data_IF_887129203790
#
_entry.id   IF_887129203790
#
_cell.length_a   1.000
_cell.length_b   1.000
_cell.length_c   1.000
_cell.angle_alpha   90.00
_cell.angle_beta   90.00
_cell.angle_gamma   90.00
#
_symmetry.space_group_name_H-M   'P 1'
#
loop_
_entity.id
_entity.type
_entity.pdbx_description
1 polymer ?
#
# COMPACT_ATOMS: atom_id res chain seq x y z
N UNK A 1 0.06 20.77 -22.19
CA UNK A 1 -0.34 21.93 -21.21
C UNK A 1 -0.30 21.28 -19.81
N UNK A 2 0.93 21.68 -19.03
CA UNK A 2 0.65 20.52 -18.11
C UNK A 2 1.49 19.24 -17.81
N UNK A 3 2.84 19.60 -18.46
CA UNK A 3 3.78 18.44 -18.80
C UNK A 3 4.81 18.77 -17.35
N UNK A 4 4.69 20.30 -16.87
CA UNK A 4 6.35 20.41 -16.54
C UNK A 4 6.24 20.26 -14.79
N UNK A 5 4.83 20.16 -14.50
CA UNK A 5 4.48 19.85 -13.14
C UNK A 5 4.43 18.29 -12.89
N UNK A 6 4.27 17.57 -11.71
CA UNK A 6 4.29 16.28 -11.56
C UNK A 6 3.05 16.16 -10.87
N UNK A 7 2.15 14.94 -11.23
CA UNK A 7 1.33 15.00 -10.77
C UNK A 7 0.81 15.25 -9.14
N UNK A 8 1.75 14.81 -8.21
CA UNK A 8 1.31 15.69 -6.76
C UNK A 8 1.47 16.79 -6.50
N UNK A 9 1.57 17.63 -7.71
CA UNK A 9 2.02 19.14 -7.33
C UNK A 9 0.62 19.75 -8.34
N UNK A 10 0.20 19.16 -9.35
CA UNK A 10 -1.17 19.81 -9.49
C UNK A 10 -2.33 19.17 -8.81
N UNK A 11 -2.11 18.05 -7.72
CA UNK A 11 -3.12 18.13 -7.13
C UNK A 11 -3.03 19.06 -6.37
N UNK A 12 -1.80 19.67 -5.33
CA UNK A 12 -1.76 20.86 -4.22
C UNK A 12 -1.92 21.74 -5.20
N UNK A 13 -1.35 22.41 -6.38
CA UNK A 13 -2.67 23.22 -7.08
C UNK A 13 -4.18 23.36 -7.22
N UNK A 14 -4.79 22.07 -7.48
CA UNK A 14 -6.04 22.01 -7.22
C UNK A 14 -6.74 22.17 -5.80
N UNK A 15 -6.29 21.45 -4.83
CA UNK A 15 -6.67 21.85 -3.59
C UNK A 15 -6.48 23.45 -2.86
N UNK A 16 -5.57 23.88 -3.38
CA UNK A 16 -5.53 25.51 -3.40
C UNK A 16 -6.44 26.66 -4.00
N UNK A 17 -6.55 26.08 -5.26
CA UNK A 17 -7.97 26.73 -5.92
C UNK A 17 -9.58 26.50 -5.80
N UNK A 18 -9.33 25.03 -4.94
CA UNK A 18 -10.93 24.72 -4.18
C UNK A 18 -11.20 25.45 -3.26
N UNK A 19 -10.02 25.26 -1.94
CA UNK A 19 -10.01 26.36 -1.30
C UNK A 19 -10.31 27.62 -1.45
N UNK A 20 -9.59 28.42 -2.11
CA UNK A 20 -9.85 29.35 -2.77
C UNK A 20 -10.90 30.09 -3.21
N UNK A 21 -12.67 29.02 -3.34
CA UNK A 21 -13.76 29.04 -4.58
C UNK A 21 -13.14 29.69 -5.70
N UNK A 22 -12.35 29.28 -6.46
CA UNK A 22 -11.27 29.49 -8.09
C UNK A 22 -12.46 27.99 -8.86
N UNK A 23 -12.69 27.07 -8.29
CA UNK A 23 -13.24 25.97 -8.66
C UNK A 23 -13.90 25.49 -7.72
N UNK A 24 -15.10 24.27 -7.38
CA UNK A 24 -15.42 23.73 -6.50
C UNK A 24 -15.69 22.19 -6.87
N UNK A 25 -16.21 21.43 -5.97
CA UNK A 25 -16.30 20.15 -6.22
C UNK A 25 -18.15 20.21 -6.32
N UNK A 26 -18.55 19.22 -7.27
CA UNK A 26 -20.37 19.24 -7.15
C UNK A 26 -20.62 17.67 -6.87
N UNK A 27 -20.72 17.52 -5.79
CA UNK A 27 -21.39 16.59 -5.08
C UNK A 27 -22.14 15.72 -5.74
N UNK A 28 -23.06 16.44 -5.55
CA UNK A 28 -24.13 15.87 -6.75
C UNK A 28 -24.26 15.41 -7.98
N UNK A 29 -23.38 15.40 -8.87
CA UNK A 29 -23.15 15.00 -10.20
C UNK A 29 -21.63 14.18 -10.06
N UNK A 30 -21.14 13.54 -9.20
CA UNK A 30 -20.07 12.68 -9.28
C UNK A 30 -18.41 13.52 -9.21
N UNK A 31 -18.48 14.21 -8.23
CA UNK A 31 -17.55 15.18 -7.83
C UNK A 31 -17.19 15.39 -8.73
N UNK A 32 -17.81 15.99 -9.90
CA UNK A 32 -16.88 16.53 -11.25
C UNK A 32 -16.57 17.86 -10.68
N UNK A 33 -15.25 18.49 -11.05
CA UNK A 33 -14.58 19.99 -10.46
C UNK A 33 -15.25 21.18 -11.85
N UNK A 34 -15.99 21.99 -10.78
CA UNK A 34 -16.68 23.15 -11.78
C UNK A 34 -15.70 24.48 -11.40
N UNK A 35 -15.86 25.49 -12.18
CA UNK A 35 -15.30 26.64 -12.52
C UNK A 35 -16.56 27.11 -11.24
N UNK A 36 -15.97 27.80 -10.27
CA UNK A 36 -16.15 28.98 -9.05
C UNK A 36 -16.70 30.29 -9.09
N UNK A 37 -16.94 31.31 -8.48
CA UNK A 37 -17.37 32.73 -9.03
C UNK A 37 -15.93 33.36 -9.11
N UNK A 38 -15.28 33.07 -8.31
CA UNK A 38 -13.67 33.55 -9.11
C UNK A 38 -13.05 33.33 -10.12
N UNK A 39 -13.05 31.93 -10.90
CA UNK A 39 -12.74 31.58 -11.94
C UNK A 39 -12.64 32.56 -13.01
N UNK A 40 -13.38 33.55 -13.32
CA UNK A 40 -13.66 33.97 -14.30
C UNK A 40 -13.00 35.29 -14.23
N UNK A 41 -12.29 36.21 -13.12
CA UNK A 41 -11.46 36.93 -12.82
C UNK A 41 -9.69 36.36 -12.96
N UNK A 42 -9.32 35.08 -12.57
CA UNK A 42 -8.42 34.62 -12.78
C UNK A 42 -7.94 34.42 -14.08
N UNK A 43 -9.17 33.60 -15.08
CA UNK A 43 -9.09 33.30 -16.68
C UNK A 43 -8.52 34.45 -17.07
N UNK A 44 -9.49 35.62 -16.63
CA UNK A 44 -9.26 36.64 -17.52
C UNK A 44 -8.17 37.90 -17.27
N UNK A 45 -7.29 36.94 -16.25
CA UNK A 45 -5.93 38.18 -15.64
C UNK A 45 -6.52 38.72 -14.93
N UNK A 46 -7.84 39.46 -14.17
CA UNK A 46 -8.17 40.27 -13.56
C UNK A 46 -7.62 40.10 -12.25
N UNK A 47 -7.37 38.57 -11.73
CA UNK A 47 -6.91 38.18 -10.17
C UNK A 47 -5.97 37.46 -10.53
N UNK A 48 -4.52 37.62 -9.62
CA UNK A 48 -3.29 36.88 -9.50
C UNK A 48 -3.63 36.19 -8.75
N UNK A 49 -3.57 34.59 -8.56
CA UNK A 49 -3.23 33.60 -7.56
C UNK A 49 -1.66 33.35 -7.28
N UNK A 50 -1.50 33.64 -6.69
CA UNK A 50 -0.07 32.97 -5.76
C UNK A 50 -0.41 31.53 -5.20
N UNK A 51 0.19 30.72 -6.02
CA UNK A 51 0.04 29.20 -5.90
C UNK A 51 1.30 28.58 -4.72
N UNK A 52 1.16 28.30 -3.66
CA UNK A 52 2.36 27.82 -2.86
C UNK A 52 2.87 26.44 -3.40
N UNK A 53 3.96 26.54 -4.07
CA UNK A 53 4.61 25.71 -4.16
C UNK A 53 4.85 24.64 -3.12
N UNK A 54 4.49 23.70 -3.29
CA UNK A 54 4.59 22.53 -1.98
C UNK A 54 6.06 21.82 -2.66
N UNK A 55 7.06 22.25 -1.89
CA UNK A 55 8.30 21.58 -2.09
C UNK A 55 8.44 20.32 -1.58
N UNK A 56 7.84 19.08 -2.05
CA UNK A 56 7.96 17.91 -1.50
C UNK A 56 9.41 17.78 -0.94
N UNK A 57 9.72 18.22 0.74
CA UNK A 57 10.74 17.22 0.68
C UNK A 57 10.54 15.90 0.46
N UNK A 58 11.37 15.17 -0.62
CA UNK A 58 11.59 13.86 -0.99
C UNK A 58 11.06 13.26 0.56
N UNK A 59 9.29 12.76 0.42
CA UNK A 59 9.57 11.92 1.61
C UNK A 59 10.23 10.55 1.45
N UNK A 60 11.21 10.70 1.64
CA UNK A 60 11.71 9.07 2.12
C UNK A 60 10.60 8.49 1.84
N UNK A 61 10.67 7.47 1.29
CA UNK A 61 9.62 6.36 1.33
C UNK A 61 10.26 5.23 2.38
N UNK A 62 8.89 5.97 3.30
CA UNK A 62 9.56 5.41 4.62
C UNK A 62 8.47 4.34 3.81
N UNK A 63 8.46 3.27 4.20
CA UNK A 63 7.67 1.83 3.69
C UNK A 63 7.55 1.95 4.43
N UNK A 64 5.83 2.06 4.48
CA UNK A 64 4.76 1.88 4.86
C UNK A 64 4.30 0.88 5.77
N UNK A 65 5.29 0.37 6.36
CA UNK A 65 5.53 -0.75 7.11
C UNK A 65 6.62 -1.51 8.02
N UNK A 66 6.73 -0.11 8.23
CA UNK A 66 7.24 -0.34 9.72
C UNK A 66 6.15 0.76 10.90
N UNK A 67 4.99 -0.40 11.25
CA UNK A 67 4.18 -0.01 12.56
C UNK A 67 5.08 -0.54 13.29
N UNK A 68 5.12 0.07 14.74
CA UNK A 68 5.71 -0.66 15.50
C UNK A 68 4.89 -1.81 16.46
N UNK A 69 3.86 -2.32 16.23
CA UNK A 69 3.41 -3.77 16.42
C UNK A 69 4.36 -4.98 15.44
N UNK A 70 4.79 -3.89 14.13
CA UNK A 70 5.55 -5.57 13.35
C UNK A 70 6.49 -5.29 13.63
N UNK A 71 7.37 -4.20 14.24
CA UNK A 71 8.79 -4.30 14.50
C UNK A 71 9.13 -5.25 16.20
N UNK A 72 7.54 -5.36 16.77
CA UNK A 72 7.56 -5.80 18.24
C UNK A 72 7.37 -7.36 17.43
N UNK A 73 6.56 -7.34 16.78
CA UNK A 73 6.11 -9.19 16.10
C UNK A 73 7.44 -9.39 15.52
N UNK A 74 7.76 -8.87 14.73
CA UNK A 74 9.56 -9.66 14.30
C UNK A 74 10.60 -9.61 15.59
N UNK A 75 10.54 -8.97 16.54
CA UNK A 75 11.22 -9.01 17.81
C UNK A 75 11.13 -9.97 18.29
N UNK A 76 10.33 -10.73 18.52
CA UNK A 76 9.78 -12.25 19.40
C UNK A 76 9.98 -13.36 18.64
N UNK A 77 10.49 -12.94 17.28
CA UNK A 77 10.67 -14.51 16.43
C UNK A 77 12.06 -14.59 16.98
N UNK A 78 12.79 -16.27 17.08
CA UNK A 78 13.88 -16.41 17.15
C UNK A 78 14.41 -16.86 15.44
N UNK A 79 15.82 -17.05 15.52
CA UNK A 79 16.09 -16.98 14.32
C UNK A 79 15.78 -17.67 13.40
N UNK A 80 15.70 -18.55 13.72
CA UNK A 80 15.11 -19.92 12.89
C UNK A 80 13.69 -19.56 12.18
N UNK A 81 12.50 -18.93 13.26
CA UNK A 81 11.03 -18.45 12.73
C UNK A 81 11.43 -16.89 11.68
N UNK A 82 12.87 -16.21 11.91
CA UNK A 82 12.20 -14.87 10.97
C UNK A 82 13.29 -15.25 9.84
N UNK A 83 13.78 -16.35 9.87
CA UNK A 83 14.75 -16.85 8.23
C UNK A 83 13.33 -17.55 7.58
N UNK A 84 12.66 -18.71 8.13
CA UNK A 84 11.50 -18.58 7.40
C UNK A 84 10.22 -17.58 7.03
N UNK A 85 10.07 -16.90 8.11
CA UNK A 85 9.42 -15.41 7.59
C UNK A 85 9.88 -14.62 6.35
N UNK A 86 11.12 -14.14 6.53
CA UNK A 86 11.77 -14.16 5.48
C UNK A 86 12.08 -14.21 4.18
N UNK A 87 11.95 -15.78 4.00
CA UNK A 87 11.98 -16.62 3.00
C UNK A 87 10.36 -16.55 2.33
N UNK A 88 9.63 -16.58 3.23
CA UNK A 88 8.08 -16.84 2.95
C UNK A 88 7.26 -14.98 2.03
N UNK A 89 8.02 -14.02 2.82
CA UNK A 89 7.94 -12.75 2.44
C UNK A 89 8.67 -12.47 1.33
N UNK A 90 9.81 -13.02 1.01
CA UNK A 90 10.52 -12.79 -0.71
C UNK A 90 9.34 -13.55 -1.53
N UNK A 91 9.01 -14.91 -1.21
CA UNK A 91 7.78 -15.67 -2.44
C UNK A 91 6.68 -15.29 -2.32
N UNK A 92 6.49 -14.77 -1.63
CA UNK A 92 5.08 -13.55 -1.43
C UNK A 92 5.03 -12.03 -2.58
N UNK A 93 6.30 -12.15 -2.11
CA UNK A 93 6.76 -10.66 -3.67
C UNK A 93 6.83 -10.90 -4.71
N UNK A 94 7.63 -12.33 -4.99
CA UNK A 94 7.93 -12.80 -6.20
C UNK A 94 6.12 -13.15 -6.69
N UNK A 95 5.40 -13.75 -5.94
CA UNK A 95 4.18 -13.98 -6.61
C UNK A 95 2.95 -13.09 -6.84
N UNK A 96 3.08 -12.05 -5.72
CA UNK A 96 2.58 -10.72 -6.03
C UNK A 96 3.06 -10.25 -7.62
N UNK A 97 4.24 -10.08 -7.66
CA UNK A 97 4.73 -9.76 -9.17
C UNK A 97 4.45 -9.80 -9.94
N UNK A 98 4.08 -11.48 -10.09
CA UNK A 98 3.44 -12.28 -11.24
C UNK A 98 2.05 -12.16 -11.48
N UNK A 99 1.44 -12.15 -10.03
CA UNK A 99 -0.03 -12.30 -10.30
C UNK A 99 -0.58 -10.45 -10.32
N UNK A 100 0.38 -9.44 -10.97
CA UNK A 100 -0.01 -8.19 -10.41
C UNK A 100 -0.78 -7.71 -9.70
N UNK A 101 -0.46 -7.90 -8.32
CA UNK A 101 -1.18 -7.73 -7.23
C UNK A 101 -0.40 -7.26 -6.14
N UNK A 102 -0.90 -6.48 -5.39
CA UNK A 102 -0.47 -6.16 -4.12
C UNK A 102 0.17 -7.28 -2.99
N UNK A 103 1.07 -7.47 -2.70
CA UNK A 103 1.60 -8.58 -1.91
C UNK A 103 0.30 -8.74 -0.64
N UNK A 104 0.10 -7.55 0.21
CA UNK A 104 -0.94 -7.92 1.59
C UNK A 104 -2.49 -8.63 0.70
N UNK A 105 -2.38 -8.55 -0.59
CA UNK A 105 -3.67 -8.98 -0.89
C UNK A 105 -3.00 -10.40 -0.86
N UNK A 106 -2.09 -10.82 -1.06
CA UNK A 106 -1.92 -12.74 -1.26
C UNK A 106 -1.93 -12.99 0.30
N UNK A 107 -0.90 -12.62 1.15
CA UNK A 107 -1.26 -12.51 2.61
C UNK A 107 -0.45 -11.35 3.55
N UNK A 108 -1.34 -11.15 4.49
CA UNK A 108 -0.69 -9.92 5.32
C UNK A 108 0.59 -10.63 6.18
N UNK A 109 1.51 -9.46 6.46
CA UNK A 109 2.64 -9.68 6.73
C UNK A 109 2.46 -10.90 8.93
N UNK A 110 1.14 -10.45 9.68
CA UNK A 110 0.57 -11.27 10.53
C UNK A 110 0.54 -12.65 10.31
N UNK A 111 -0.05 -13.33 9.05
CA UNK A 111 -0.42 -14.55 8.93
C UNK A 111 1.03 -14.92 8.27
N UNK A 112 2.15 -14.48 7.50
CA UNK A 112 3.38 -15.22 7.86
C UNK A 112 4.15 -15.37 8.93
N UNK A 113 4.10 -14.07 10.19
CA UNK A 113 4.57 -14.88 11.35
C UNK A 113 4.01 -15.50 12.01
N UNK A 114 2.35 -16.20 11.82
CA UNK A 114 1.88 -17.27 12.79
C UNK A 114 2.71 -18.30 11.95
N UNK A 115 2.44 -18.14 10.42
CA UNK A 115 3.06 -19.67 9.76
C UNK A 115 4.54 -20.09 10.29
N UNK A 116 5.50 -18.92 10.48
CA UNK A 116 7.15 -19.17 10.83
C UNK A 116 7.23 -19.62 12.41
N UNK A 117 6.13 -19.20 13.35
CA UNK A 117 5.99 -19.59 14.39
C UNK A 117 5.53 -21.24 14.73
N UNK A 118 4.14 -21.22 13.98
CA UNK A 118 3.50 -23.22 13.56
C UNK A 118 4.09 -23.63 12.94
N UNK A 119 5.15 -23.59 12.05
CA UNK A 119 6.08 -24.54 10.82
C UNK A 119 5.32 -25.85 10.88
N UNK A 120 3.67 -25.35 10.18
CA UNK A 120 3.27 -26.59 9.56
C UNK A 120 4.21 -27.34 8.89
N UNK A 121 3.89 -28.63 9.29
CA UNK A 121 3.80 -29.78 8.35
C UNK A 121 3.16 -30.66 7.53
N UNK A 122 1.87 -30.18 7.47
CA UNK A 122 0.57 -30.71 6.54
C UNK A 122 -0.26 -29.89 6.28
N UNK A 123 -1.12 -30.03 5.53
CA UNK A 123 -2.12 -28.86 5.11
C UNK A 123 -2.96 -28.56 6.23
N UNK A 124 -3.71 -29.50 7.02
CA UNK A 124 -4.35 -29.32 7.84
C UNK A 124 -3.81 -28.27 8.70
N UNK A 125 -2.66 -28.62 9.43
CA UNK A 125 -1.99 -27.34 10.09
C UNK A 125 -2.15 -25.57 9.80
N UNK A 126 -1.72 -25.66 7.77
CA UNK A 126 -2.33 -24.44 7.30
C UNK A 126 -3.76 -24.28 7.50
N UNK A 127 -4.78 -25.07 7.53
CA UNK A 127 -6.02 -24.51 7.64
C UNK A 127 -6.48 -24.17 9.16
N UNK A 128 -5.72 -24.37 9.85
CA UNK A 128 -5.59 -23.51 11.38
C UNK A 128 -4.89 -22.20 11.58
N UNK A 129 -3.99 -21.62 10.79
CA UNK A 129 -3.67 -20.37 10.71
C UNK A 129 -4.27 -19.49 10.39
N UNK A 130 -4.84 -18.11 10.85
CA UNK A 130 -6.12 -17.67 11.02
C UNK A 130 -5.13 -16.28 9.77
N UNK A 131 -5.78 -16.01 8.28
CA UNK A 131 -5.63 -15.83 7.21
C UNK A 131 -5.48 -16.76 6.21
N UNK A 132 -4.94 -18.12 6.87
CA UNK A 132 -4.81 -19.27 5.38
C UNK A 132 -6.82 -19.88 5.22
N UNK A 133 -7.33 -19.30 4.51
CA UNK A 133 -8.54 -19.99 4.10
C UNK A 133 -8.16 -21.30 2.97
N UNK A 134 -8.99 -21.97 2.98
CA UNK A 134 -9.19 -23.08 1.48
C UNK A 134 -8.54 -22.88 0.68
N UNK A 135 -9.22 -21.65 0.04
CA UNK A 135 -8.61 -21.27 -1.68
C UNK A 135 -7.08 -20.87 -1.59
N UNK A 136 -6.83 -20.57 -0.36
CA UNK A 136 -5.38 -20.22 -0.40
C UNK A 136 -4.33 -21.45 -0.57
N UNK A 137 -5.12 -22.66 0.50
CA UNK A 137 -4.61 -23.63 0.76
C UNK A 137 -4.36 -24.84 -0.58
N UNK A 138 -5.52 -25.08 -1.20
CA UNK A 138 -5.48 -25.48 -2.52
C UNK A 138 -4.39 -24.88 -3.47
N UNK A 139 -4.22 -23.18 -2.93
CA UNK A 139 -3.46 -22.74 -4.46
C UNK A 139 -1.61 -22.40 -4.13
N UNK A 140 -1.67 -22.57 -2.83
CA UNK A 140 -0.45 -21.91 -2.48
C UNK A 140 0.15 -22.95 -1.00
N UNK A 141 -0.20 -24.11 -0.71
CA UNK A 141 -0.24 -25.05 0.30
C UNK A 141 1.21 -25.99 0.15
N UNK A 142 1.81 -26.18 -1.17
CA UNK A 142 2.63 -27.17 -1.44
C UNK A 142 3.94 -25.80 -1.40
N UNK A 143 3.74 -24.27 -2.07
CA UNK A 143 5.32 -24.01 -1.87
C UNK A 143 5.35 -23.49 -0.36
N UNK A 144 4.54 -23.19 0.22
CA UNK A 144 4.15 -22.75 2.39
C UNK A 144 5.33 -24.08 2.45
N UNK A 145 4.78 -25.33 2.31
CA UNK A 145 5.15 -26.15 3.27
C UNK A 145 6.86 -26.81 2.89
N UNK A 146 6.95 -26.63 1.58
CA UNK A 146 8.26 -26.69 1.11
C UNK A 146 9.40 -25.36 1.40
N UNK A 147 8.97 -24.21 1.54
CA UNK A 147 9.58 -23.35 2.11
C UNK A 147 10.09 -23.48 3.85
N UNK A 148 9.14 -23.86 4.49
CA UNK A 148 9.22 -24.11 5.42
C UNK A 148 9.92 -25.53 5.99
N UNK A 149 9.47 -26.36 5.23
CA UNK A 149 10.81 -27.53 5.17
C UNK A 149 12.33 -27.65 4.85
N UNK A 150 12.55 -25.92 3.82
CA UNK A 150 13.85 -25.98 3.94
C UNK A 150 14.57 -25.21 4.34
N UNK A 151 13.76 -24.47 5.76
CA UNK A 151 14.44 -23.65 6.53
C UNK A 151 14.17 -24.34 8.36
N UNK A 152 13.85 -25.68 8.04
CA UNK A 152 14.05 -26.17 9.45
C UNK A 152 15.28 -27.34 9.54
#
# INVERSE_FOLDING_TARGET
>A
IGKELALEQWRSVMRQLIARHVLWIDSANHNVVRLGALANNVLRGAMKIEVRRTVMAKAQKQSRFSSPERDEMLAQLSVQERQIFEALRVWRRDLAKELGKPPYVLFIDRTLVAIAKLKPACIDDLLGIPGVGRRKVERYADSILEIVGNEL
#
